data_IF_289662215786
#
_entry.id   IF_289662215786
#
_cell.length_a   1.000
_cell.length_b   1.000
_cell.length_c   1.000
_cell.angle_alpha   90.00
_cell.angle_beta   90.00
_cell.angle_gamma   90.00
#
_symmetry.space_group_name_H-M   'P 1'
#
loop_
_entity.id
_entity.type
_entity.pdbx_description
1 polymer ?
#
# COMPACT_ATOMS: atom_id res chain seq x y z
N UNK A 1 12.24 -3.49 0.60
CA UNK A 1 11.61 -3.42 -0.49
C UNK A 1 10.03 -2.33 -0.30
N UNK A 2 9.72 -1.88 0.68
CA UNK A 2 8.83 -1.48 1.14
C UNK A 2 8.97 0.16 0.63
N UNK A 3 10.48 0.29 0.87
CA UNK A 3 10.45 1.70 0.44
C UNK A 3 10.24 2.18 -0.71
N UNK A 4 10.66 1.48 -1.62
CA UNK A 4 10.29 2.20 -2.92
C UNK A 4 8.52 1.73 -3.29
N UNK A 5 7.97 1.01 -2.70
CA UNK A 5 6.51 1.09 -2.83
C UNK A 5 5.95 1.67 -2.21
N UNK A 6 6.71 2.58 -1.18
CA UNK A 6 5.84 3.94 -0.37
C UNK A 6 6.27 4.72 -1.24
N UNK A 7 7.10 5.19 -1.85
CA UNK A 7 7.82 6.31 -2.31
C UNK A 7 7.28 6.37 -4.05
N UNK A 8 6.54 5.11 -4.75
CA UNK A 8 6.46 5.33 -5.66
C UNK A 8 4.80 5.02 -6.32
N UNK A 9 4.34 4.42 -5.10
CA UNK A 9 3.05 4.13 -4.76
C UNK A 9 2.37 4.79 -3.94
N UNK A 10 2.28 4.88 -2.85
CA UNK A 10 1.57 5.36 -1.76
C UNK A 10 2.15 7.34 -1.52
N UNK A 11 3.10 7.52 -2.14
CA UNK A 11 3.14 9.00 -2.09
C UNK A 11 2.88 10.18 -3.01
N UNK A 12 2.68 8.94 -4.11
CA UNK A 12 2.62 9.70 -5.73
C UNK A 12 1.13 9.44 -5.86
N UNK A 13 0.66 8.62 -5.57
CA UNK A 13 -1.28 8.58 -5.73
C UNK A 13 -1.99 8.64 -4.16
N UNK A 14 -3.38 9.08 -4.66
CA UNK A 14 -4.20 9.57 -3.69
C UNK A 14 -5.04 8.43 -3.00
N UNK A 15 -5.09 8.49 -1.57
CA UNK A 15 -6.31 7.41 -0.83
C UNK A 15 -7.24 7.00 -1.56
N UNK A 16 -7.79 7.49 -2.40
CA UNK A 16 -8.76 7.26 -3.11
C UNK A 16 -8.96 6.68 -3.90
N UNK A 17 -7.58 6.20 -4.21
CA UNK A 17 -7.19 5.22 -5.69
C UNK A 17 -6.87 4.16 -5.21
N UNK A 18 -7.63 2.91 -5.80
CA UNK A 18 -8.34 1.85 -5.95
C UNK A 18 -7.39 0.97 -6.58
N UNK A 19 -7.09 -0.28 -6.16
CA UNK A 19 -6.00 -1.45 -6.67
C UNK A 19 -6.76 -2.68 -6.50
N UNK A 20 -6.67 -3.28 -7.39
CA UNK A 20 -7.29 -4.69 -7.87
C UNK A 20 -5.65 -5.57 -7.71
N UNK A 21 -5.77 -6.95 -6.83
CA UNK A 21 -4.53 -7.50 -6.42
C UNK A 21 -4.85 -8.62 -6.85
N UNK A 22 -6.00 -8.96 -7.77
CA UNK A 22 -6.05 -10.64 -8.64
C UNK A 22 -6.10 -11.67 -7.39
N UNK A 23 -5.77 -11.21 -5.98
CA UNK A 23 -6.36 -12.46 -4.93
C UNK A 23 -6.91 -11.75 -4.02
N UNK A 24 -7.42 -12.52 -3.16
CA UNK A 24 -8.18 -11.55 -1.68
C UNK A 24 -9.17 -10.28 -2.21
N UNK A 25 -9.33 -9.44 -1.65
CA UNK A 25 -10.24 -8.26 -1.74
C UNK A 25 -9.78 -6.70 -2.50
N UNK A 26 -10.32 -6.51 -3.06
CA UNK A 26 -9.93 -5.06 -3.90
C UNK A 26 -10.05 -4.22 -2.58
N UNK A 27 -9.23 -3.07 -2.71
CA UNK A 27 -9.18 -2.06 -1.38
C UNK A 27 -8.62 -0.86 -2.25
N UNK A 28 -8.43 0.30 -1.10
CA UNK A 28 -7.90 1.32 -1.62
C UNK A 28 -6.65 1.72 -0.69
N UNK A 29 -5.49 2.48 -1.27
CA UNK A 29 -4.30 3.07 -0.84
C UNK A 29 -4.32 3.66 0.66
N UNK A 30 -5.69 4.71 0.77
CA UNK A 30 -5.99 5.00 1.90
C UNK A 30 -6.44 3.88 3.34
N UNK A 31 -7.10 2.79 2.62
CA UNK A 31 -7.52 1.62 3.42
C UNK A 31 -5.86 0.82 3.88
N UNK A 32 -5.06 0.83 2.74
CA UNK A 32 -3.84 -0.29 3.30
C UNK A 32 -2.24 0.68 4.28
N UNK A 33 -2.52 2.03 4.20
CA UNK A 33 -2.03 3.13 4.25
C UNK A 33 -1.16 3.04 5.81
N UNK A 34 -1.85 2.92 6.79
CA UNK A 34 -1.65 2.70 8.11
C UNK A 34 -1.18 1.74 8.69
N UNK A 35 -1.47 0.38 7.38
CA UNK A 35 -0.15 -1.32 7.65
C UNK A 35 1.22 -0.86 7.67
N UNK A 36 1.80 -0.32 6.39
CA UNK A 36 2.44 0.34 5.99
C UNK A 36 3.98 -0.08 7.08
N UNK A 37 3.55 0.47 8.31
CA UNK A 37 4.67 0.06 9.69
C UNK A 37 4.43 -1.09 9.80
N UNK A 38 3.75 -1.94 10.21
CA UNK A 38 3.61 -2.98 10.23
C UNK A 38 4.57 -3.92 9.20
N UNK A 39 4.11 -3.51 7.77
CA UNK A 39 4.69 -4.92 6.78
C UNK A 39 6.42 -3.82 6.83
N UNK A 40 7.05 -2.94 7.04
CA UNK A 40 7.90 -2.84 7.50
C UNK A 40 8.77 -3.36 8.55
N UNK A 41 7.93 -3.38 9.73
CA UNK A 41 8.54 -4.11 10.99
C UNK A 41 8.31 -5.96 10.38
N UNK A 42 7.45 -6.28 9.89
CA UNK A 42 8.37 -7.75 9.04
C UNK A 42 8.44 -7.84 7.91
N UNK A 43 9.73 -7.27 7.30
CA UNK A 43 10.48 -6.73 6.44
C UNK A 43 10.36 -7.02 5.06
N UNK A 44 9.06 -6.38 4.77
CA UNK A 44 8.42 -6.85 3.49
C UNK A 44 8.87 -5.26 2.64
#
# INVERSE_FOLDING_TARGET
>A
MINDVRSRVFDQLPDDTWFYPGHGDDSTLGAERPKLDEWRARGW
#
